data_IF_225371049645
#
_entry.id   IF_225371049645
#
_cell.length_a   1.000
_cell.length_b   1.000
_cell.length_c   1.000
_cell.angle_alpha   90.00
_cell.angle_beta   90.00
_cell.angle_gamma   90.00
#
_symmetry.space_group_name_H-M   'P 1'
#
loop_
_entity.id
_entity.type
_entity.pdbx_description
1 polymer ?
#
# COMPACT_ATOMS: atom_id res chain seq x y z
N UNK A 1 11.54 -6.22 -14.85
CA UNK A 1 11.70 -8.09 -14.04
C UNK A 1 10.88 -7.92 -13.22
N UNK A 2 10.35 -9.29 -13.60
CA UNK A 2 8.93 -10.02 -12.35
C UNK A 2 9.45 -9.39 -11.06
N UNK A 3 10.61 -9.45 -10.60
CA UNK A 3 10.45 -8.73 -9.22
C UNK A 3 10.87 -7.39 -9.05
N UNK A 4 10.29 -6.68 -9.94
CA UNK A 4 10.21 -5.00 -9.69
C UNK A 4 8.71 -5.36 -9.34
N UNK A 5 7.91 -5.94 -10.31
CA UNK A 5 6.61 -6.15 -10.26
C UNK A 5 5.78 -6.67 -8.85
N UNK A 6 6.56 -7.61 -8.22
CA UNK A 6 6.55 -8.52 -7.12
C UNK A 6 7.03 -7.46 -5.89
N UNK A 7 7.92 -6.57 -6.03
CA UNK A 7 7.92 -5.44 -5.32
C UNK A 7 7.18 -4.29 -4.91
N UNK A 8 7.20 -4.33 -5.93
CA UNK A 8 5.39 -2.82 -6.18
C UNK A 8 4.00 -3.51 -5.63
N UNK A 9 3.94 -4.68 -6.02
CA UNK A 9 2.85 -5.57 -5.62
C UNK A 9 2.77 -6.12 -3.78
N UNK A 10 3.71 -5.73 -3.26
CA UNK A 10 4.02 -5.70 -1.85
C UNK A 10 3.24 -5.45 -1.18
N UNK A 11 3.29 -3.52 -1.11
CA UNK A 11 2.74 -2.88 -0.47
C UNK A 11 0.90 -2.78 -0.25
N UNK A 12 0.61 -2.99 -1.98
CA UNK A 12 -0.29 -3.03 -2.10
C UNK A 12 -1.30 -3.92 -1.55
N UNK A 13 -0.59 -5.71 -1.32
CA UNK A 13 -1.03 -6.20 -0.85
C UNK A 13 -1.63 -6.49 0.79
N UNK A 14 0.06 -5.52 1.56
CA UNK A 14 -0.05 -5.78 2.64
C UNK A 14 -0.88 -4.35 3.08
N UNK A 15 -1.42 -3.71 2.05
CA UNK A 15 -2.78 -2.72 2.51
C UNK A 15 -3.54 -2.92 2.51
N UNK A 16 -4.02 -3.61 1.50
CA UNK A 16 -5.35 -4.28 1.25
C UNK A 16 -5.78 -5.58 1.55
N UNK A 17 -4.88 -6.64 2.27
CA UNK A 17 -5.39 -7.59 3.16
C UNK A 17 -4.77 -8.72 2.06
N UNK A 18 -3.77 -10.10 2.22
CA UNK A 18 -3.99 -10.91 1.74
C UNK A 18 -5.49 -11.80 1.29
N UNK A 19 -5.85 -12.01 2.53
CA UNK A 19 -7.20 -12.28 2.61
C UNK A 19 -8.62 -11.63 1.86
N UNK A 20 -8.71 -10.40 1.26
CA UNK A 20 -10.00 -10.11 0.98
C UNK A 20 -9.24 -9.11 -0.19
N UNK A 21 -10.47 -9.88 -1.15
CA UNK A 21 -10.07 -8.96 -2.68
C UNK A 21 -10.45 -7.82 -2.70
N UNK A 22 -11.38 -7.43 -2.12
CA UNK A 22 -11.86 -5.91 -2.02
C UNK A 22 -11.54 -5.02 -2.06
N UNK A 23 -10.07 -5.40 -0.46
CA UNK A 23 -9.81 -4.88 0.24
C UNK A 23 -7.97 -4.50 -0.47
N UNK A 24 -7.65 -5.70 -1.36
CA UNK A 24 -6.36 -5.66 -2.05
C UNK A 24 -6.88 -4.77 -3.54
N UNK A 25 -8.13 -4.62 -3.97
CA UNK A 25 -8.66 -3.88 -5.06
C UNK A 25 -8.90 -2.45 -4.86
N UNK A 26 -9.34 -2.19 -3.57
CA UNK A 26 -9.31 -0.51 -2.83
C UNK A 26 -7.79 -0.26 -2.54
N UNK A 27 -6.67 -0.99 -2.16
CA UNK A 27 -5.54 -0.41 -1.72
C UNK A 27 -4.75 -0.53 -2.84
N UNK A 28 -4.89 -1.44 -3.91
CA UNK A 28 -4.30 -1.39 -5.34
C UNK A 28 -4.64 0.37 -5.96
N UNK A 29 -5.49 0.81 -5.73
CA UNK A 29 -6.17 2.10 -6.10
C UNK A 29 -5.41 3.12 -5.43
N UNK A 30 -5.86 3.14 -4.25
CA UNK A 30 -4.92 4.36 -3.08
C UNK A 30 -3.49 4.18 -3.16
N UNK A 31 -2.56 3.07 -2.66
CA UNK A 31 -1.23 2.87 -3.69
C UNK A 31 -0.75 3.76 -5.22
N UNK A 32 -1.24 3.30 -6.12
CA UNK A 32 -1.42 3.35 -7.57
C UNK A 32 -1.50 4.94 -7.67
N UNK A 33 -3.15 5.49 -7.04
CA UNK A 33 -2.93 6.77 -7.08
C UNK A 33 -2.02 7.77 -6.39
N UNK A 34 -1.72 7.40 -5.22
CA UNK A 34 -0.83 8.05 -4.21
C UNK A 34 0.58 8.14 -4.67
N UNK A 35 1.35 6.78 -5.35
CA UNK A 35 2.40 6.60 -6.38
C UNK A 35 2.45 8.15 -7.53
N UNK A 36 1.85 7.91 -8.59
CA UNK A 36 1.70 8.78 -9.03
C UNK A 36 1.27 10.50 -8.64
N UNK A 37 0.98 10.53 -7.90
CA UNK A 37 0.63 11.94 -7.16
C UNK A 37 1.62 12.05 -6.64
N UNK A 38 2.16 11.39 -5.62
CA UNK A 38 3.76 11.71 -4.89
C UNK A 38 4.79 12.04 -6.01
N UNK A 39 5.04 11.42 -7.45
CA UNK A 39 5.98 11.93 -7.96
C UNK A 39 5.63 13.44 -8.73
N UNK A 40 4.33 13.34 -8.90
CA UNK A 40 4.00 14.81 -9.49
C UNK A 40 4.21 16.06 -8.59
N UNK A 41 3.90 15.67 -7.21
CA UNK A 41 3.94 16.71 -6.31
C UNK A 41 4.98 16.82 -5.46
N UNK A 42 5.37 16.00 -4.80
CA UNK A 42 6.82 15.90 -4.57
C UNK A 42 8.51 15.28 -4.78
N UNK A 43 8.19 14.54 -6.10
CA UNK A 43 9.35 14.30 -6.97
C UNK A 43 10.56 15.40 -7.35
N UNK A 44 9.38 16.90 -7.79
CA UNK A 44 10.73 17.50 -7.84
C UNK A 44 11.08 18.27 -6.68
N UNK A 45 10.48 18.36 -5.51
CA UNK A 45 11.50 18.46 -4.43
C UNK A 45 12.52 17.51 -3.57
N UNK A 46 12.27 16.17 -4.05
CA UNK A 46 13.11 15.70 -3.69
C UNK A 46 13.99 14.00 -3.99
N UNK A 47 14.07 14.95 -5.72
CA UNK A 47 14.96 14.71 -6.70
C UNK A 47 14.70 13.44 -7.67
N UNK A 48 13.46 13.04 -7.59
CA UNK A 48 12.43 11.99 -8.38
C UNK A 48 12.65 10.63 -7.71
N UNK A 49 12.13 9.32 -8.56
CA UNK A 49 11.98 8.67 -8.16
C UNK A 49 11.37 7.94 -6.82
N UNK A 50 10.33 9.24 -6.22
CA UNK A 50 9.67 8.50 -4.99
C UNK A 50 8.77 7.18 -5.07
N UNK A 51 7.77 6.95 -6.19
CA UNK A 51 6.90 5.99 -6.35
C UNK A 51 7.11 4.89 -5.48
N UNK A 52 7.91 4.38 -5.48
CA UNK A 52 8.15 3.09 -4.93
C UNK A 52 8.21 3.30 -3.53
N UNK A 53 8.98 4.49 -2.88
CA UNK A 53 9.43 4.62 -1.34
C UNK A 53 8.05 5.60 -1.20
N UNK A 54 7.36 5.91 -1.55
CA UNK A 54 6.02 6.43 -1.75
C UNK A 54 4.74 5.46 -0.94
N UNK A 55 4.81 4.06 -1.66
CA UNK A 55 3.81 3.07 -1.28
C UNK A 55 4.02 2.35 -0.36
N UNK A 56 5.73 2.33 0.73
CA UNK A 56 6.12 1.35 1.22
C UNK A 56 5.89 2.43 2.62
N UNK A 57 6.04 3.70 2.55
CA UNK A 57 5.53 4.38 3.50
C UNK A 57 3.97 4.63 4.29
N UNK A 58 3.31 5.04 2.79
CA UNK A 58 2.22 4.85 3.57
C UNK A 58 1.80 3.87 3.96
N UNK A 59 1.88 2.20 3.08
CA UNK A 59 1.22 1.27 3.63
C UNK A 59 1.87 0.95 5.10
N UNK A 60 3.14 1.51 5.66
CA UNK A 60 3.71 1.70 7.10
C UNK A 60 2.77 2.04 8.04
N UNK A 61 2.35 3.81 7.50
CA UNK A 61 1.54 4.06 8.43
C UNK A 61 0.14 4.08 8.51
N UNK A 62 -0.48 3.74 7.61
CA UNK A 62 -1.54 2.74 7.17
C UNK A 62 -1.72 1.55 8.41
N UNK A 63 -0.39 0.32 8.27
CA UNK A 63 -0.54 -0.21 9.33
C UNK A 63 -0.58 -0.26 11.08
N UNK A 64 0.32 1.16 11.15
CA UNK A 64 0.75 2.01 12.37
C UNK A 64 -1.12 2.24 12.98
N UNK A 65 -2.29 2.15 11.74
CA UNK A 65 -3.35 2.88 12.28
C UNK A 65 -5.13 1.61 12.49
N UNK A 66 -4.21 1.04 11.58
CA UNK A 66 -5.14 -0.85 10.55
C UNK A 66 -4.08 -1.54 10.82
N UNK A 67 -3.36 -2.40 11.88
CA UNK A 67 -2.87 -3.35 11.05
C UNK A 67 -3.03 -4.37 10.65
N UNK A 68 -4.19 -4.58 10.79
CA UNK A 68 -5.00 -5.82 9.59
C UNK A 68 -5.60 -5.74 8.42
N UNK A 69 -4.82 -4.71 8.01
CA UNK A 69 -5.13 -4.14 6.39
C UNK A 69 -6.72 -3.09 6.52
N UNK A 70 -7.05 -2.85 5.26
CA UNK A 70 -8.47 -2.01 5.16
C UNK A 70 -9.61 -3.12 5.48
N UNK A 71 -9.79 -4.16 5.29
CA UNK A 71 -10.43 -5.40 5.87
C UNK A 71 -10.19 -6.37 6.39
N UNK A 72 -9.27 -6.79 7.17
CA UNK A 72 -9.05 -7.19 7.91
C UNK A 72 -10.35 -7.72 9.03
N UNK A 73 -10.10 -8.76 8.85
CA UNK A 73 -11.34 -9.70 9.62
C UNK A 73 -10.89 -9.50 11.15
N UNK A 74 -11.67 -8.96 12.50
CA UNK A 74 -11.28 -8.75 13.58
C UNK A 74 -11.55 -10.73 14.15
N UNK A 75 -10.03 -10.76 14.12
CA UNK A 75 -10.24 -12.08 14.80
C UNK A 75 -10.82 -11.81 15.97
N UNK A 76 -12.14 -12.69 16.00
CA UNK A 76 -12.88 -12.94 16.74
C UNK A 76 -12.05 -13.94 17.87
N UNK A 77 -11.82 -13.55 19.07
CA UNK A 77 -11.29 -14.41 19.70
C UNK A 77 -12.69 -15.27 20.27
N UNK A 78 -13.11 -16.55 19.64
CA UNK A 78 -14.03 -16.76 20.43
C UNK A 78 -13.52 -17.41 21.77
N UNK A 79 -13.96 -16.77 22.70
CA UNK A 79 -14.06 -17.91 24.32
C UNK A 79 -15.02 -18.67 24.59
#
# INVERSE_FOLDING_TARGET
SLTTVALRALPVIILGGLTSVPGAIIGGLIIGVGEKLSEVYLGPYVGGGIEIWFAYVLALVFLLFRPQGLFGEKIIDRV
#
